data_IF_597272353423
#
_entry.id   IF_597272353423
#
_cell.length_a   1.000
_cell.length_b   1.000
_cell.length_c   1.000
_cell.angle_alpha   90.00
_cell.angle_beta   90.00
_cell.angle_gamma   90.00
#
_symmetry.space_group_name_H-M   'P 1'
#
loop_
_entity.id
_entity.type
_entity.pdbx_description
1 polymer ?
#
# COMPACT_ATOMS: atom_id res chain seq x y z
N UNK A 1 -1.51 -18.40 -20.16
CA UNK A 1 -2.24 -19.17 -19.13
C UNK A 1 -1.32 -18.34 -18.01
N UNK A 2 -0.26 -17.79 -17.32
CA UNK A 2 0.55 -17.21 -16.68
C UNK A 2 0.13 -15.77 -16.40
N UNK A 3 0.00 -15.70 -17.33
CA UNK A 3 -1.39 -13.44 -17.25
C UNK A 3 -2.25 -13.93 -16.65
N UNK A 4 -3.25 -14.88 -16.73
CA UNK A 4 -4.65 -15.31 -16.32
C UNK A 4 -4.08 -15.68 -14.58
N UNK A 5 -2.99 -16.07 -14.00
CA UNK A 5 -3.20 -16.44 -12.74
C UNK A 5 -2.33 -14.87 -12.04
N UNK A 6 -2.08 -13.57 -13.03
CA UNK A 6 -1.44 -12.74 -12.25
C UNK A 6 -2.65 -12.15 -11.83
N UNK A 7 -3.87 -12.11 -12.37
CA UNK A 7 -4.87 -11.66 -12.83
C UNK A 7 -5.37 -10.78 -11.35
N UNK A 8 -5.40 -12.14 -10.11
CA UNK A 8 -5.48 -12.14 -9.00
C UNK A 8 -4.96 -11.30 -8.03
N UNK A 9 -3.99 -11.28 -8.52
CA UNK A 9 -2.80 -10.15 -8.14
C UNK A 9 -2.58 -8.75 -8.37
N UNK A 10 -3.24 -8.24 -9.08
CA UNK A 10 -3.93 -7.10 -10.15
C UNK A 10 -4.91 -6.77 -9.20
N UNK A 11 -6.04 -7.61 -9.58
CA UNK A 11 -7.20 -7.26 -8.22
C UNK A 11 -6.82 -6.93 -6.87
N UNK A 12 -6.06 -7.65 -6.24
CA UNK A 12 -5.94 -7.49 -5.07
C UNK A 12 -5.51 -5.86 -4.84
N UNK A 13 -4.09 -5.84 -5.83
CA UNK A 13 -3.44 -4.77 -6.45
C UNK A 13 -4.47 -3.09 -6.22
N UNK A 14 -5.45 -4.03 -6.93
CA UNK A 14 -6.67 -2.21 -7.37
C UNK A 14 -7.44 -2.26 -5.75
N UNK A 15 -7.79 -3.71 -5.30
CA UNK A 15 -8.77 -3.44 -3.79
C UNK A 15 -7.73 -2.52 -2.36
N UNK A 16 -6.19 -3.12 -2.82
CA UNK A 16 -4.97 -2.42 -2.09
C UNK A 16 -5.24 -1.03 -2.22
N UNK A 17 -5.01 -0.46 -3.44
CA UNK A 17 -5.00 1.58 -3.62
C UNK A 17 -6.24 1.56 -3.74
N UNK A 18 -7.40 1.05 -3.43
CA UNK A 18 -8.65 1.51 -3.53
C UNK A 18 -9.23 2.09 -1.37
N UNK A 19 -8.59 1.35 -0.97
CA UNK A 19 -8.60 1.62 0.55
C UNK A 19 -7.13 2.04 1.15
N UNK A 20 -6.20 2.03 0.98
CA UNK A 20 -5.05 2.57 1.86
C UNK A 20 -4.79 3.55 1.28
N UNK A 21 -4.86 4.22 -0.41
CA UNK A 21 -4.11 5.65 -0.51
C UNK A 21 -5.28 6.51 0.49
N UNK A 22 -6.21 5.80 0.90
CA UNK A 22 -7.45 7.60 2.05
C UNK A 22 -6.86 7.11 3.36
N UNK A 23 -5.62 6.24 3.66
CA UNK A 23 -4.63 6.34 4.98
C UNK A 23 -3.92 7.26 5.19
N UNK A 24 -3.48 7.50 3.64
CA UNK A 24 -1.96 9.32 3.40
C UNK A 24 -2.74 10.24 3.14
N UNK A 25 -3.79 10.60 2.39
CA UNK A 25 -4.10 11.35 1.63
C UNK A 25 -5.93 11.81 2.24
N UNK A 26 -6.60 11.11 3.12
CA UNK A 26 -7.73 11.28 3.42
C UNK A 26 -8.07 11.92 4.40
N UNK A 27 -6.89 12.53 5.16
CA UNK A 27 -7.48 13.80 6.00
C UNK A 27 -7.04 15.24 5.30
N UNK A 28 -6.27 15.15 3.93
CA UNK A 28 -5.42 16.05 3.45
C UNK A 28 -6.90 16.56 2.05
N UNK A 29 -7.53 15.49 1.55
CA UNK A 29 -8.84 15.61 0.52
C UNK A 29 -9.80 16.15 1.32
N UNK A 30 -10.48 15.40 2.55
CA UNK A 30 -11.08 15.40 3.22
C UNK A 30 -11.47 17.48 3.79
N UNK A 31 -10.52 17.65 4.67
CA UNK A 31 -10.15 19.15 4.50
C UNK A 31 -9.88 20.11 3.63
N UNK A 32 -9.97 19.43 2.09
CA UNK A 32 -10.23 20.70 1.00
C UNK A 32 -8.91 21.49 0.97
N UNK A 33 -7.39 20.50 1.56
CA UNK A 33 -6.24 21.18 1.24
C UNK A 33 -5.73 20.73 0.06
N UNK A 34 -5.96 19.84 -0.15
CA UNK A 34 -5.45 19.36 -1.37
C UNK A 34 -6.33 18.42 -2.39
N UNK A 35 -6.45 18.92 -3.71
CA UNK A 35 -7.41 18.42 -4.58
C UNK A 35 -7.37 16.48 -4.64
N UNK A 36 -8.32 16.16 -4.70
CA UNK A 36 -8.27 14.33 -4.95
C UNK A 36 -7.85 13.99 -6.45
N UNK A 37 -7.63 14.82 -7.39
CA UNK A 37 -7.02 14.20 -8.52
C UNK A 37 -5.59 14.66 -8.28
N UNK A 38 -4.63 15.61 -7.17
CA UNK A 38 -3.64 16.38 -7.18
C UNK A 38 -3.30 15.04 -6.40
N UNK A 39 -3.76 14.43 -5.34
CA UNK A 39 -3.67 13.23 -4.38
C UNK A 39 -3.70 12.33 -5.12
N UNK A 40 -4.67 11.86 -5.03
CA UNK A 40 -4.61 10.45 -6.61
C UNK A 40 -3.07 10.18 -7.46
N UNK A 41 -2.96 11.20 -7.96
CA UNK A 41 -1.50 11.08 -9.21
C UNK A 41 -0.19 11.02 -8.11
N UNK A 42 -0.03 12.15 -7.37
CA UNK A 42 0.66 12.11 -6.30
C UNK A 42 1.45 10.36 -5.29
N UNK A 43 -0.04 10.50 -5.28
CA UNK A 43 -0.03 8.73 -4.13
C UNK A 43 0.39 7.51 -5.08
N UNK A 44 -0.11 7.78 -6.38
CA UNK A 44 0.14 6.42 -7.80
C UNK A 44 1.65 6.86 -7.77
N UNK A 45 2.26 8.01 -8.19
CA UNK A 45 3.33 7.75 -8.49
C UNK A 45 4.82 7.36 -7.48
N UNK A 46 4.29 8.24 -6.67
CA UNK A 46 5.04 7.49 -5.09
C UNK A 46 5.26 6.47 -4.65
N UNK A 47 3.87 5.89 -4.81
CA UNK A 47 3.32 4.51 -4.55
C UNK A 47 4.21 3.47 -5.45
N UNK A 48 4.40 3.62 -6.67
CA UNK A 48 5.15 2.90 -7.80
C UNK A 48 6.46 2.99 -7.10
N UNK A 49 7.30 3.93 -6.97
CA UNK A 49 8.51 4.07 -6.75
C UNK A 49 8.74 3.81 -5.63
N UNK A 50 8.25 3.47 -4.64
CA UNK A 50 8.43 2.85 -3.07
C UNK A 50 8.37 1.48 -3.24
N UNK A 51 7.25 0.67 -4.22
CA UNK A 51 7.12 -0.48 -4.39
C UNK A 51 8.26 -1.14 -5.31
N UNK A 52 8.98 0.03 -6.14
CA UNK A 52 9.70 -0.41 -7.44
C UNK A 52 11.38 -0.87 -6.40
N UNK A 53 11.23 0.18 -5.93
CA UNK A 53 12.81 0.28 -5.06
C UNK A 53 13.30 0.09 -4.06
N UNK A 54 12.10 -0.03 -3.23
CA UNK A 54 12.18 -1.01 -1.38
C UNK A 54 11.24 -1.78 -1.57
N UNK A 55 10.60 -2.35 -2.24
CA UNK A 55 9.20 -3.46 -1.59
C UNK A 55 10.06 -4.66 -1.61
N UNK A 56 11.05 -5.17 -2.04
CA UNK A 56 11.90 -6.44 -1.63
C UNK A 56 12.16 -6.77 -0.39
N UNK A 57 12.08 -5.61 0.77
CA UNK A 57 12.33 -5.87 2.27
C UNK A 57 11.47 -6.56 2.76
N UNK A 58 10.00 -6.41 2.89
CA UNK A 58 8.96 -7.00 3.37
C UNK A 58 8.33 -8.48 2.59
N UNK A 59 8.68 -8.73 1.63
CA UNK A 59 7.98 -9.86 0.32
C UNK A 59 8.94 -10.91 1.16
N UNK A 60 10.51 -10.47 1.79
CA UNK A 60 11.18 -11.47 1.97
C UNK A 60 10.55 -12.35 3.38
N UNK A 61 9.53 -11.22 4.01
CA UNK A 61 9.18 -11.88 5.43
C UNK A 61 7.69 -12.45 5.27
N UNK A 62 7.02 -11.99 3.92
CA UNK A 62 5.82 -12.94 3.95
C UNK A 62 5.69 -14.34 3.75
N UNK A 63 6.97 -14.19 2.61
CA UNK A 63 7.30 -15.57 1.75
C UNK A 63 8.17 -16.67 3.30
N UNK A 64 8.51 -16.23 4.01
CA UNK A 64 8.99 -16.99 5.33
C UNK A 64 7.75 -17.32 5.97
N UNK A 65 6.91 -16.60 6.09
CA UNK A 65 5.22 -17.14 6.57
C UNK A 65 5.00 -18.38 5.86
N UNK A 66 4.56 -18.14 4.84
CA UNK A 66 4.42 -19.24 3.91
C UNK A 66 4.89 -19.14 2.24
N UNK A 67 6.03 -20.16 2.15
CA UNK A 67 6.63 -20.27 0.65
C UNK A 67 5.60 -20.33 -0.29
N UNK A 68 4.46 -19.79 -0.58
CA UNK A 68 3.56 -20.63 -1.71
C UNK A 68 4.18 -20.96 -3.39
N UNK A 69 4.34 -22.45 -3.25
CA UNK A 69 5.60 -22.96 -4.41
C UNK A 69 4.67 -23.06 -5.30
N UNK A 70 3.35 -22.83 -5.76
CA UNK A 70 2.34 -23.05 -7.25
C UNK A 70 1.63 -22.09 -7.44
N UNK A 71 2.01 -21.22 -8.64
CA UNK A 71 1.12 -20.46 -9.00
C UNK A 71 -0.56 -20.38 -9.38
N UNK A 72 -0.96 -21.52 -9.18
CA UNK A 72 -2.44 -21.83 -8.66
C UNK A 72 -3.11 -20.93 -7.16
N UNK A 73 -2.06 -21.90 -6.28
CA UNK A 73 -1.97 -21.22 -4.72
C UNK A 73 -1.57 -19.59 -4.81
N UNK A 74 -0.75 -19.34 -5.54
CA UNK A 74 -0.55 -17.72 -5.64
C UNK A 74 -1.66 -16.52 -5.74
N UNK A 75 -2.32 -17.24 -6.96
CA UNK A 75 -3.49 -17.16 -7.43
C UNK A 75 -4.83 -16.73 -6.47
N UNK A 76 -5.06 -18.10 -6.02
CA UNK A 76 -6.20 -18.48 -5.16
C UNK A 76 -6.26 -17.69 -3.89
N UNK A 77 -5.19 -17.33 -2.86
CA UNK A 77 -4.82 -16.80 -2.05
C UNK A 77 -4.74 -15.59 -2.23
N UNK A 78 -4.27 -14.67 -3.33
CA UNK A 78 -4.41 -13.10 -3.87
C UNK A 78 -5.77 -12.94 -4.07
N UNK A 79 -6.82 -13.38 -4.61
CA UNK A 79 -8.08 -13.96 -5.02
C UNK A 79 -9.33 -14.04 -3.78
N UNK A 80 -8.67 -14.80 -2.38
CA UNK A 80 -9.34 -14.46 -1.62
C UNK A 80 -9.34 -13.26 -0.41
N UNK A 81 -8.00 -13.00 -0.50
CA UNK A 81 -7.52 -11.37 -0.13
C UNK A 81 -8.39 -10.18 -0.77
N UNK A 82 -8.10 -10.45 -2.30
CA UNK A 82 -8.83 -9.47 -3.07
C UNK A 82 -10.06 -9.51 -3.06
N UNK A 83 -10.92 -10.48 -2.70
CA UNK A 83 -12.22 -10.32 -2.37
C UNK A 83 -12.71 -9.44 -1.09
N UNK A 84 -11.78 -10.07 -0.23
CA UNK A 84 -11.89 -9.66 1.08
C UNK A 84 -11.71 -8.13 1.44
N UNK A 85 -11.17 -7.85 1.17
CA UNK A 85 -10.34 -6.21 1.20
C UNK A 85 -11.61 -5.52 0.25
N UNK A 86 -12.33 -6.30 -1.19
CA UNK A 86 -12.90 -5.45 -1.66
C UNK A 86 -14.21 -5.25 -1.13
N UNK A 87 -14.72 -6.10 -0.47
CA UNK A 87 -16.14 -6.51 -0.01
C UNK A 87 -15.94 -5.08 1.51
N UNK A 88 -14.96 -5.25 2.23
CA UNK A 88 -14.98 -4.65 3.11
C UNK A 88 -14.39 -2.90 3.05
N UNK A 89 -14.09 -2.77 1.50
CA UNK A 89 -14.07 -1.52 0.94
C UNK A 89 -15.28 -0.85 0.73
N UNK A 90 -16.33 -1.45 0.32
CA UNK A 90 -17.52 -1.31 -0.54
C UNK A 90 -18.70 -0.90 0.62
N UNK A 91 -17.95 -1.44 2.24
CA UNK A 91 -18.53 -0.68 3.09
C UNK A 91 -18.10 0.36 3.97
N UNK A 92 -17.27 1.15 2.89
CA UNK A 92 -16.13 2.04 3.41
C UNK A 92 -15.49 2.16 5.04
N UNK A 93 -15.24 0.74 5.27
CA UNK A 93 -14.42 0.53 6.42
C UNK A 93 -13.09 0.25 6.22
N UNK A 94 -12.32 1.14 6.74
CA UNK A 94 -10.94 1.13 6.57
C UNK A 94 -10.14 -0.69 7.40
N UNK A 95 -9.66 -1.39 6.45
CA UNK A 95 -9.37 -2.10 6.54
C UNK A 95 -7.76 -2.33 6.78
N UNK A 96 -7.25 -3.71 7.45
CA UNK A 96 -5.46 -4.06 7.51
C UNK A 96 -5.43 -5.01 5.86
N UNK A 97 -5.52 -4.33 4.69
CA UNK A 97 -4.55 -5.13 3.90
C UNK A 97 -3.71 -6.40 4.45
N UNK A 98 -3.05 -5.95 4.84
CA UNK A 98 -1.57 -6.68 5.64
C UNK A 98 -1.88 -8.25 6.02
N UNK A 99 -3.15 -7.94 7.02
CA UNK A 99 -4.19 -8.97 8.03
C UNK A 99 -4.90 -9.79 7.13
N UNK A 100 -5.29 -9.28 5.92
CA UNK A 100 -6.17 -10.06 4.81
C UNK A 100 -5.09 -11.25 4.34
N UNK A 101 -3.82 -10.52 3.55
CA UNK A 101 -3.08 -11.35 3.31
C UNK A 101 -2.18 -12.45 4.04
N UNK A 102 -2.21 -11.88 5.26
CA UNK A 102 -1.24 -12.93 6.41
C UNK A 102 -2.54 -14.05 6.47
N UNK A 103 -3.76 -13.48 6.57
CA UNK A 103 -5.02 -14.33 6.82
C UNK A 103 -4.72 -15.19 6.15
N UNK A 104 -4.93 -15.30 4.44
CA UNK A 104 -5.16 -15.98 3.31
C UNK A 104 -3.54 -17.12 3.13
N UNK A 105 -2.31 -16.82 4.02
CA UNK A 105 -0.86 -17.46 3.62
C UNK A 105 -1.41 -18.41 4.99
N UNK A 106 -1.95 -18.33 6.21
CA UNK A 106 -2.43 -19.48 6.84
C UNK A 106 -3.15 -20.32 6.24
N UNK A 107 -4.11 -20.12 5.94
CA UNK A 107 -5.30 -20.26 5.05
C UNK A 107 -4.73 -21.54 4.15
N UNK A 108 -3.60 -20.97 3.69
CA UNK A 108 -2.99 -21.79 2.49
C UNK A 108 -2.00 -22.74 3.21
N UNK A 109 -1.25 -22.42 4.51
CA UNK A 109 -0.76 -23.26 4.77
C UNK A 109 -1.44 -24.83 5.59
N UNK A 110 -2.77 -24.08 6.25
CA UNK A 110 -3.49 -25.37 6.62
C UNK A 110 -4.25 -25.96 5.33
N UNK A 111 -4.76 -25.41 4.49
CA UNK A 111 -5.16 -26.48 3.32
C UNK A 111 -3.83 -27.42 2.70
N UNK A 112 -2.61 -26.86 2.39
CA UNK A 112 -1.32 -27.74 2.45
C UNK A 112 -0.99 -28.75 3.04
N UNK A 113 -0.97 -28.66 4.65
CA UNK A 113 -0.32 -28.84 5.14
C UNK A 113 1.16 -28.58 6.02
N UNK A 114 1.24 -27.21 5.49
CA UNK A 114 2.38 -26.74 5.70
C UNK A 114 2.13 -26.25 7.05
N UNK A 115 3.38 -25.78 7.55
CA UNK A 115 3.79 -25.61 8.98
C UNK A 115 3.80 -23.96 8.89
N UNK A 116 3.00 -22.99 9.32
CA UNK A 116 3.23 -21.84 9.34
C UNK A 116 4.13 -21.44 10.63
N UNK A 117 5.26 -20.26 9.97
CA UNK A 117 6.03 -20.14 10.90
C UNK A 117 6.12 -19.30 12.04
N UNK A 118 6.05 -19.68 12.85
CA UNK A 118 5.51 -19.42 14.15
C UNK A 118 6.64 -17.70 14.72
N UNK A 119 7.35 -18.08 14.31
CA UNK A 119 8.30 -17.13 14.66
C UNK A 119 8.25 -15.56 13.68
N UNK A 120 8.45 -15.92 12.41
CA UNK A 120 7.57 -14.61 11.87
C UNK A 120 6.43 -14.35 11.81
N UNK A 121 5.32 -15.28 12.11
CA UNK A 121 4.20 -14.83 12.75
C UNK A 121 3.95 -13.57 14.16
N UNK A 122 4.43 -14.16 14.70
CA UNK A 122 5.06 -13.42 16.27
C UNK A 122 5.48 -12.11 15.87
N UNK A 123 6.38 -11.94 15.02
CA UNK A 123 6.85 -10.79 14.51
C UNK A 123 6.33 -9.64 14.11
N UNK A 124 5.17 -10.80 12.69
CA UNK A 124 4.32 -9.33 12.46
C UNK A 124 3.19 -8.92 13.25
N UNK A 125 2.81 -9.93 14.54
CA UNK A 125 1.43 -9.81 14.95
C UNK A 125 2.27 -8.32 16.08
N UNK A 126 3.48 -8.34 16.60
CA UNK A 126 4.31 -7.78 17.46
C UNK A 126 4.22 -6.08 16.69
N UNK A 127 3.81 -6.34 15.49
CA UNK A 127 4.27 -5.36 13.98
C UNK A 127 2.93 -4.47 14.33
N UNK A 128 1.72 -5.25 14.64
CA UNK A 128 0.51 -5.08 14.52
C UNK A 128 -0.04 -4.19 15.81
N UNK A 129 1.00 -4.54 16.76
CA UNK A 129 0.79 -3.78 18.04
C UNK A 129 1.89 -2.57 18.61
N UNK A 130 3.08 -2.87 17.87
CA UNK A 130 3.84 -1.65 17.78
C UNK A 130 4.13 -0.02 16.83
N UNK A 131 3.45 -0.97 15.37
CA UNK A 131 3.25 0.12 14.42
C UNK A 131 2.37 1.06 15.24
N UNK A 132 0.68 0.95 15.76
CA UNK A 132 0.02 1.75 16.63
C UNK A 132 0.57 2.88 17.39
N UNK A 133 1.16 1.85 18.29
CA UNK A 133 1.76 2.62 19.53
C UNK A 133 3.09 3.60 19.20
N UNK A 134 3.65 3.11 18.23
CA UNK A 134 5.21 3.82 17.85
C UNK A 134 4.95 4.96 16.98
N UNK A 135 3.68 4.79 16.29
CA UNK A 135 2.70 6.31 15.34
C UNK A 135 2.26 6.98 15.78
N UNK A 136 1.50 6.45 17.65
CA UNK A 136 0.83 7.32 18.21
C UNK A 136 2.23 8.09 19.26
N UNK A 137 3.26 7.64 19.45
CA UNK A 137 4.17 8.48 20.44
C UNK A 137 4.69 9.52 19.26
N UNK A 138 5.01 8.92 17.41
CA UNK A 138 5.71 10.35 17.12
C UNK A 138 4.80 11.07 16.22
N UNK A 139 3.41 11.16 16.28
CA UNK A 139 2.45 11.72 16.29
C UNK A 139 2.01 13.09 17.43
N UNK A 140 2.29 12.62 18.88
CA UNK A 140 2.23 13.63 20.07
C UNK A 140 3.42 14.29 19.66
N UNK A 141 4.51 13.80 19.67
CA UNK A 141 6.09 14.15 19.43
C UNK A 141 6.27 15.38 18.55
N UNK A 142 5.59 15.31 17.59
CA UNK A 142 5.99 15.64 15.77
C UNK A 142 4.67 16.84 16.34
N UNK A 143 3.07 16.96 16.77
CA UNK A 143 2.24 17.63 16.97
C UNK A 143 2.76 18.68 18.08
N UNK A 144 3.53 18.39 19.04
CA UNK A 144 4.33 19.38 20.12
C UNK A 144 5.15 19.79 19.66
N UNK A 145 5.77 19.47 18.25
CA UNK A 145 7.38 20.16 17.63
C UNK A 145 6.47 21.21 16.65
N UNK A 146 5.32 21.05 16.14
CA UNK A 146 4.61 21.77 15.00
C UNK A 146 3.94 22.95 15.82
N UNK A 147 3.55 22.68 17.46
CA UNK A 147 2.64 23.60 17.89
C UNK A 147 3.57 24.33 18.42
N UNK A 148 4.85 24.25 18.87
CA UNK A 148 5.60 24.92 19.69
C UNK A 148 6.60 25.83 18.33
N UNK A 149 6.73 25.45 16.96
CA UNK A 149 7.10 25.87 16.05
C UNK A 149 5.88 27.08 15.37
N UNK A 150 4.39 26.87 15.69
CA UNK A 150 3.78 28.12 15.26
C UNK A 150 3.85 29.38 16.23
N UNK A 151 3.55 28.60 17.28
CA UNK A 151 3.81 29.61 18.65
C UNK A 151 5.00 30.86 18.61
N UNK A 152 6.14 30.17 18.22
CA UNK A 152 7.45 30.82 18.11
C UNK A 152 7.44 31.58 17.06
N UNK A 153 7.14 31.27 15.87
CA UNK A 153 7.53 31.86 15.07
C UNK A 153 6.80 33.18 13.85
N UNK A 154 5.59 33.30 14.94
CA UNK A 154 4.72 33.97 14.78
C UNK A 154 4.17 34.16 12.99
N UNK A 155 4.13 33.71 13.00
CA UNK A 155 3.71 33.40 11.34
C UNK A 155 2.27 33.88 10.78
N UNK A 156 2.06 34.60 10.04
CA UNK A 156 0.78 34.94 9.91
C UNK A 156 -0.17 33.87 8.88
N UNK A 157 -1.13 34.11 9.46
CA UNK A 157 -2.28 32.48 9.23
C UNK A 157 -2.37 32.17 8.07
N UNK A 158 -2.63 32.84 7.07
CA UNK A 158 -2.55 32.56 5.36
C UNK A 158 -1.20 32.17 4.74
N UNK A 159 -0.14 32.81 5.39
CA UNK A 159 0.75 31.68 5.14
C UNK A 159 1.48 30.59 5.93
N UNK A 160 1.15 30.50 7.55
CA UNK A 160 1.14 28.94 7.82
C UNK A 160 0.22 28.12 7.09
N UNK A 161 -1.32 28.67 6.36
CA UNK A 161 -1.97 27.38 5.44
C UNK A 161 -1.23 27.08 4.34
N UNK A 162 -0.85 28.06 3.90
CA UNK A 162 -0.37 27.73 2.24
C UNK A 162 1.01 26.50 2.97
N UNK A 163 2.23 26.66 3.68
CA UNK A 163 2.55 25.88 4.24
C UNK A 163 2.46 24.56 4.53
N UNK A 164 1.07 24.64 5.66
CA UNK A 164 0.47 23.07 5.80
C UNK A 164 0.22 22.53 4.31
N UNK A 165 -0.45 22.93 3.39
CA UNK A 165 -0.47 22.66 2.20
C UNK A 165 0.86 21.85 1.24
N UNK A 166 1.45 22.70 1.11
CA UNK A 166 2.61 22.64 0.73
C UNK A 166 3.31 21.19 1.25
N UNK A 167 3.24 21.00 2.73
CA UNK A 167 3.90 20.29 3.53
C UNK A 167 3.13 18.71 3.57
N UNK A 168 1.87 19.05 3.40
CA UNK A 168 0.77 17.81 2.83
C UNK A 168 0.94 17.14 1.82
N UNK A 169 1.54 18.08 0.42
CA UNK A 169 2.02 17.32 -0.35
C UNK A 169 3.19 16.46 -0.23
N UNK A 170 4.05 17.16 0.24
CA UNK A 170 5.48 16.64 0.29
C UNK A 170 5.58 15.65 1.06
N UNK A 171 4.87 15.45 2.57
CA UNK A 171 4.52 14.65 3.78
C UNK A 171 4.08 13.20 2.62
N UNK A 172 2.95 13.93 1.98
CA UNK A 172 1.76 12.75 1.37
C UNK A 172 2.46 11.93 0.39
N UNK A 173 3.63 12.66 -0.40
CA UNK A 173 4.71 11.87 -1.42
C UNK A 173 5.36 10.98 -0.87
N UNK A 174 6.40 11.42 0.17
CA UNK A 174 6.91 10.26 1.34
C UNK A 174 5.79 9.27 2.20
N UNK A 175 4.74 9.52 2.44
CA UNK A 175 3.59 8.59 2.73
C UNK A 175 3.59 7.91 1.97
N UNK A 176 3.33 8.13 0.67
CA UNK A 176 2.52 7.22 -0.61
C UNK A 176 3.93 6.21 -0.83
N UNK A 177 5.07 7.00 -0.68
CA UNK A 177 6.23 5.84 -1.03
C UNK A 177 6.70 5.07 -0.03
N UNK A 178 6.43 5.63 1.01
CA UNK A 178 6.65 4.22 2.16
C UNK A 178 5.42 3.57 2.33
N UNK A 179 4.39 3.75 1.80
CA UNK A 179 3.19 3.13 1.51
C UNK A 179 4.01 1.73 0.52
N UNK A 180 3.90 2.19 -0.34
CA UNK A 180 4.56 1.20 -1.97
C UNK A 180 5.68 0.15 -1.42
N UNK A 181 6.44 0.77 -0.64
CA UNK A 181 7.61 0.13 0.10
C UNK A 181 6.89 -1.08 1.06
N UNK A 182 6.02 -0.28 1.83
CA UNK A 182 5.87 -1.71 2.95
C UNK A 182 4.96 -2.82 2.10
N UNK A 183 3.96 -1.97 1.38
CA UNK A 183 2.22 -3.04 1.00
C UNK A 183 2.57 -3.90 -0.42
N UNK A 184 3.65 -3.72 -0.65
CA UNK A 184 3.55 -4.35 -2.44
C UNK A 184 3.85 -5.57 -2.06
N UNK A 185 4.46 -6.28 -0.74
CA UNK A 185 4.82 -7.40 -0.92
C UNK A 185 3.37 -8.05 -0.70
N UNK A 186 2.27 -7.45 0.25
CA UNK A 186 0.79 -7.75 -0.10
C UNK A 186 0.40 -8.59 -1.40
N UNK A 187 0.58 -7.66 -2.07
CA UNK A 187 -0.26 -7.76 -3.53
C UNK A 187 0.76 -8.59 -4.48
N UNK A 188 2.20 -8.72 -4.22
CA UNK A 188 2.77 -9.14 -5.57
C UNK A 188 3.85 -10.36 -4.95
N UNK A 189 4.22 -10.00 -3.47
CA UNK A 189 4.80 -11.10 -2.45
C UNK A 189 4.56 -12.25 -2.86
N UNK A 190 3.72 -13.35 -2.65
CA UNK A 190 3.27 -14.80 -2.95
C UNK A 190 3.28 -14.73 -4.24
N UNK A 191 3.63 -14.12 -4.92
CA UNK A 191 4.03 -14.52 -6.67
C UNK A 191 5.20 -14.60 -6.88
N UNK A 192 6.25 -14.00 -6.32
CA UNK A 192 7.53 -13.81 -5.85
C UNK A 192 8.60 -15.27 -6.02
N UNK A 193 8.04 -16.21 -4.89
CA UNK A 193 8.85 -17.39 -5.29
C UNK A 193 8.06 -18.62 -6.76
N UNK A 194 6.75 -18.13 -7.05
CA UNK A 194 6.44 -18.88 -7.79
C UNK A 194 6.39 -18.46 -9.74
N UNK A 195 7.37 -17.34 -9.56
CA UNK A 195 7.29 -16.57 -10.55
C UNK A 195 8.86 -15.96 -10.76
N UNK A 196 9.40 -16.35 -11.91
CA UNK A 196 10.88 -15.72 -12.06
C UNK A 196 10.45 -15.28 -13.84
N UNK A 197 10.80 -13.85 -13.54
CA UNK A 197 11.46 -13.30 -14.83
C UNK A 197 12.15 -13.36 -15.37
N UNK A 198 12.71 -13.11 -16.42
CA UNK A 198 14.17 -12.74 -16.92
C UNK A 198 14.32 -11.30 -16.44
N UNK A 199 15.59 -10.44 -15.88
CA UNK A 199 15.97 -9.53 -16.14
C UNK A 199 15.84 -8.22 -17.33
N UNK A 200 15.34 -7.89 -16.63
CA UNK A 200 14.60 -6.68 -17.76
C UNK A 200 15.64 -5.24 -18.22
N UNK A 201 16.20 -5.58 -19.08
CA UNK A 201 17.23 -4.12 -19.26
C UNK A 201 17.03 -3.14 -19.81
N UNK A 202 16.84 -1.73 -20.25
CA UNK A 202 16.27 -0.94 -20.37
C UNK A 202 17.21 0.38 -20.96
N UNK A 203 18.55 -0.37 -20.77
CA UNK A 203 19.46 0.97 -21.11
C UNK A 203 20.43 1.90 -20.11
N UNK A 204 19.00 2.60 -19.56
CA UNK A 204 18.73 3.44 -18.70
C UNK A 204 18.99 2.61 -17.15
N UNK A 205 17.99 2.02 -16.90
CA UNK A 205 18.11 0.73 -16.08
C UNK A 205 17.48 -0.61 -15.88
N UNK A 206 18.25 -1.57 -15.26
CA UNK A 206 17.33 -2.88 -15.41
C UNK A 206 16.85 -3.24 -13.84
N UNK A 207 15.65 -3.96 -14.31
CA UNK A 207 14.47 -4.46 -13.37
C UNK A 207 14.87 -5.91 -13.06
N UNK A 208 15.11 -6.59 -12.31
CA UNK A 208 15.30 -7.99 -11.94
C UNK A 208 13.94 -8.35 -11.49
N UNK A 209 13.44 -9.49 -11.61
CA UNK A 209 12.18 -10.34 -11.79
C UNK A 209 11.11 -10.00 -10.80
N UNK A 210 11.72 -9.30 -9.19
CA UNK A 210 10.75 -9.08 -8.20
C UNK A 210 10.12 -7.69 -8.75
N UNK A 211 11.24 -6.45 -9.18
CA UNK A 211 10.64 -5.29 -9.41
C UNK A 211 9.64 -5.44 -10.53
N UNK A 212 9.71 -6.27 -11.43
CA UNK A 212 8.65 -6.01 -12.57
C UNK A 212 7.54 -6.38 -11.98
N UNK A 213 7.16 -7.90 -10.83
CA UNK A 213 6.10 -8.19 -10.48
C UNK A 213 5.58 -6.70 -9.48
N UNK A 214 6.75 -6.00 -8.91
CA UNK A 214 6.16 -4.99 -8.03
C UNK A 214 5.92 -3.93 -9.03
N UNK A 215 6.46 -3.94 -9.93
CA UNK A 215 6.10 -2.40 -10.76
C UNK A 215 4.39 -2.75 -11.75
N UNK A 216 3.90 -4.22 -12.18
CA UNK A 216 2.58 -4.51 -12.63
C UNK A 216 1.81 -4.43 -11.06
N UNK A 217 2.25 -4.69 -10.06
CA UNK A 217 1.16 -4.41 -9.05
C UNK A 217 1.35 -3.24 -8.61
N UNK A 218 2.43 -2.42 -8.56
CA UNK A 218 2.34 -0.80 -8.03
C UNK A 218 1.18 0.03 -9.33
N UNK A 219 1.48 -0.60 -10.54
CA UNK A 219 0.00 0.52 -11.68
C UNK A 219 -1.03 -0.35 -10.91
N UNK A 220 -1.50 -1.92 -10.56
CA UNK A 220 -2.66 -1.76 -10.52
C UNK A 220 -3.11 -1.37 -9.11
N UNK A 221 -2.64 -0.83 -8.16
CA UNK A 221 -2.52 0.14 -7.11
C UNK A 221 -3.21 1.16 -7.80
N UNK A 222 -2.24 1.66 -8.22
CA UNK A 222 -2.47 2.88 -9.22
C UNK A 222 -3.84 3.26 -9.72
N UNK A 223 -4.06 2.02 -10.50
CA UNK A 223 -5.43 2.02 -10.88
C UNK A 223 -6.50 2.19 -9.72
N UNK A 224 -6.68 1.28 -8.43
CA UNK A 224 -7.23 1.57 -7.70
C UNK A 224 -7.53 3.07 -6.90
N UNK A 225 -6.43 3.47 -6.61
CA UNK A 225 -6.16 5.04 -6.00
C UNK A 225 -7.03 5.70 -7.23
N UNK A 226 -7.07 5.94 -7.94
CA UNK A 226 -7.50 7.19 -9.28
C UNK A 226 -8.80 6.70 -9.18
N UNK A 227 -9.50 5.36 -9.54
CA UNK A 227 -10.97 4.83 -9.49
C UNK A 227 -12.09 4.58 -8.66
N UNK A 228 -10.68 4.18 -6.96
CA UNK A 228 -11.83 4.00 -6.32
C UNK A 228 -11.67 4.49 -4.89
N UNK A 229 -10.68 4.99 -4.41
CA UNK A 229 -10.38 5.33 -3.03
C UNK A 229 -10.94 7.00 -2.60
N UNK A 230 -11.41 7.18 -3.47
CA UNK A 230 -12.59 8.36 -3.14
C UNK A 230 -13.90 8.92 -2.54
N UNK A 231 -14.14 7.53 -2.44
CA UNK A 231 -15.39 6.85 -1.01
C UNK A 231 -14.11 7.00 0.18
N UNK A 232 -13.34 6.13 0.39
CA UNK A 232 -13.03 5.77 1.52
C UNK A 232 -11.67 7.06 2.15
N UNK A 233 -11.51 7.51 1.17
CA UNK A 233 -10.88 9.24 1.37
C UNK A 233 -11.71 10.18 2.05
N UNK A 234 -12.96 10.05 1.48
CA UNK A 234 -13.93 11.07 2.38
C UNK A 234 -14.04 10.60 3.55
N UNK A 235 -14.50 9.42 4.23
CA UNK A 235 -14.69 8.50 4.62
C UNK A 235 -13.82 8.67 5.98
N UNK A 236 -12.76 7.97 5.90
CA UNK A 236 -11.27 8.37 6.84
C UNK A 236 -11.44 9.55 6.95
N UNK A 237 -11.11 10.71 6.46
CA UNK A 237 -10.78 12.10 6.35
C UNK A 237 -11.80 12.99 8.18
N UNK A 238 -12.88 12.65 7.77
CA UNK A 238 -13.68 13.12 8.92
C UNK A 238 -14.13 12.05 9.90
N UNK A 239 -14.37 10.78 9.97
CA UNK A 239 -15.39 10.25 10.50
C UNK A 239 -14.90 9.54 12.20
N UNK A 240 -13.15 9.83 12.12
CA UNK A 240 -12.56 9.06 13.56
C UNK A 240 -12.32 10.35 14.38
N UNK A 241 -11.88 11.46 13.85
CA UNK A 241 -11.51 12.38 14.80
C UNK A 241 -11.58 13.56 14.01
N UNK A 242 -12.10 14.63 14.12
CA UNK A 242 -12.20 16.22 13.47
C UNK A 242 -10.57 16.71 13.23
N UNK A 243 -9.54 16.27 12.29
CA UNK A 243 -8.34 17.08 12.52
C UNK A 243 -7.95 17.68 11.72
N UNK A 244 -7.66 19.04 12.68
CA UNK A 244 -7.14 20.77 12.03
C UNK A 244 -5.99 19.77 11.40
N UNK A 245 -5.56 21.31 10.17
CA UNK A 245 -4.98 21.21 8.71
C UNK A 245 -3.42 20.33 9.47
N UNK A 246 -2.88 21.02 10.56
CA UNK A 246 -2.04 20.54 11.26
C UNK A 246 -1.76 19.54 11.57
N UNK A 247 -2.58 19.10 12.30
CA UNK A 247 -2.89 17.67 12.77
C UNK A 247 -2.60 16.77 11.81
N UNK A 248 -3.93 17.12 10.73
CA UNK A 248 -3.42 15.77 9.54
C UNK A 248 -2.40 16.06 9.13
N UNK A 249 -1.34 17.37 8.60
CA UNK A 249 0.40 16.86 8.45
C UNK A 249 1.20 16.19 9.52
N UNK A 250 1.03 16.09 10.62
CA UNK A 250 1.74 15.09 11.85
C UNK A 250 1.36 13.85 11.64
N UNK A 251 -0.32 13.72 11.78
CA UNK A 251 -0.45 12.32 11.52
C UNK A 251 0.05 11.78 10.04
N UNK A 252 -0.09 11.74 8.94
CA UNK A 252 0.48 11.45 7.70
C UNK A 252 2.06 11.12 7.75
N UNK A 253 2.81 12.54 8.33
CA UNK A 253 4.46 12.15 8.84
C UNK A 253 4.24 11.14 9.45
N UNK A 254 3.55 11.12 10.77
CA UNK A 254 4.03 10.22 11.93
C UNK A 254 4.13 8.70 11.19
N UNK A 255 2.91 8.18 10.48
CA UNK A 255 2.32 7.23 9.94
C UNK A 255 3.62 6.89 8.73
N UNK A 256 3.89 7.58 8.01
CA UNK A 256 4.94 8.27 7.11
C UNK A 256 6.20 7.12 7.74
N UNK A 257 6.50 7.98 8.43
CA UNK A 257 8.13 7.11 9.64
C UNK A 257 7.88 6.18 9.83
N UNK A 258 6.68 5.14 10.00
CA UNK A 258 6.75 3.93 10.44
C UNK A 258 6.89 3.53 9.79
N UNK A 259 5.87 3.45 8.44
CA UNK A 259 5.95 2.70 7.32
C UNK A 259 7.14 2.78 7.09
N UNK A 260 7.95 3.62 7.22
CA UNK A 260 9.18 3.64 6.40
C UNK A 260 10.54 3.20 7.20
N UNK A 261 10.59 3.08 8.29
CA UNK A 261 11.44 2.31 9.41
C UNK A 261 11.20 0.98 9.01
N UNK A 262 9.87 0.46 9.06
CA UNK A 262 9.52 -1.40 9.05
C UNK A 262 9.81 -1.42 7.79
N UNK A 263 10.28 -0.59 6.36
CA UNK A 263 10.38 -1.06 5.29
C UNK A 263 11.67 -0.69 4.67
N UNK A 264 12.38 -0.02 4.97
CA UNK A 264 13.69 0.64 4.46
C UNK A 264 14.93 -0.81 5.00
N UNK A 265 15.26 -1.29 4.37
CA UNK A 265 16.60 -2.09 4.12
C UNK A 265 17.84 -0.93 4.42
N UNK A 266 17.94 -0.23 3.74
CA UNK A 266 19.08 0.99 4.04
C UNK A 266 18.97 1.59 5.12
N UNK A 267 18.03 2.14 5.92
CA UNK A 267 18.03 2.34 7.18
C UNK A 267 18.07 1.38 8.17
N UNK A 268 17.71 -0.28 8.28
CA UNK A 268 18.03 -0.85 9.03
C UNK A 268 19.64 -1.47 8.78
N UNK A 269 20.37 -1.47 7.49
CA UNK A 269 21.45 -1.80 7.56
C UNK A 269 22.50 -0.52 8.12
N UNK A 270 22.52 1.05 7.95
CA UNK A 270 22.71 1.81 8.77
C UNK A 270 23.13 1.84 10.17
N UNK A 271 21.45 1.20 10.97
CA UNK A 271 21.38 1.15 12.04
C UNK A 271 22.22 -0.40 12.61
N UNK A 272 22.72 -0.88 11.87
CA UNK A 272 23.42 -2.40 12.08
C UNK A 272 25.02 -2.31 12.20
N UNK A 273 25.30 -0.93 11.46
CA UNK A 273 26.46 -0.47 11.67
C UNK A 273 26.65 0.29 12.51
N UNK A 274 26.05 1.02 13.35
CA UNK A 274 26.16 1.49 14.70
C UNK A 274 26.01 0.21 15.85
N UNK A 275 26.11 -0.64 15.59
CA UNK A 275 26.27 -2.08 16.19
C UNK A 275 24.63 -2.03 16.56
N UNK A 276 23.51 -1.63 16.88
CA UNK A 276 22.06 -1.97 16.94
C UNK A 276 22.33 -3.20 16.30
N UNK A 277 20.86 -3.73 16.90
CA UNK A 277 19.62 -4.81 15.99
C UNK A 277 19.34 -4.37 14.93
N UNK A 278 19.31 -4.93 14.00
CA UNK A 278 18.48 -4.97 12.58
C UNK A 278 17.18 -4.09 13.09
N UNK A 279 16.48 -3.80 12.18
CA UNK A 279 15.07 -3.53 12.46
C UNK A 279 14.37 -4.10 11.34
N UNK A 280 13.04 -5.51 12.32
CA UNK A 280 12.50 -6.48 11.66
C UNK A 280 11.66 -5.81 10.38
N UNK A 281 12.33 -6.19 9.27
CA UNK A 281 11.33 -5.99 8.12
C UNK A 281 9.97 -6.86 8.02
N UNK A 282 9.30 -6.28 8.52
CA UNK A 282 7.65 -6.66 8.25
C UNK A 282 6.83 -6.22 7.72
N UNK A 283 5.79 -6.68 7.00
CA UNK A 283 4.95 -5.74 6.38
C UNK A 283 4.09 -4.72 7.73
N UNK A 284 3.88 -3.71 8.04
CA UNK A 284 3.33 -3.26 9.01
C UNK A 284 1.74 -2.69 8.56
N UNK A 285 0.53 -2.80 9.30
CA UNK A 285 -0.62 -2.43 9.29
C UNK A 285 -0.85 -0.98 8.80
N UNK A 286 -1.19 -0.46 7.60
CA UNK A 286 -0.73 1.02 7.49
C UNK A 286 -2.19 1.45 8.14
N UNK A 287 -3.01 0.93 8.21
CA UNK A 287 -4.84 1.20 8.91
C UNK A 287 -4.24 1.38 10.48
N UNK A 288 -3.88 0.32 10.75
CA UNK A 288 -3.43 0.50 12.19
C UNK A 288 -2.44 1.77 12.78
N UNK A 289 -1.51 2.02 12.27
CA UNK A 289 -0.60 3.02 12.49
C UNK A 289 -1.10 4.24 12.44
N UNK A 290 -1.84 4.79 11.03
CA UNK A 290 -2.84 5.64 11.23
C UNK A 290 -3.88 5.97 12.63
N UNK A 291 -4.44 4.64 12.29
CA UNK A 291 -5.48 5.29 13.72
C UNK A 291 -4.84 4.97 15.19
N UNK A 292 -3.58 4.72 15.51
CA UNK A 292 -2.50 4.84 16.64
C UNK A 292 -1.92 6.27 16.04
N UNK A 293 -1.68 6.84 15.50
CA UNK A 293 -0.95 8.48 15.18
C UNK A 293 -2.25 9.42 15.37
N UNK A 294 -3.87 9.18 15.08
CA UNK A 294 -4.81 9.84 15.39
C UNK A 294 -5.19 10.12 16.85
N UNK A 295 -4.93 8.76 17.59
CA UNK A 295 -5.57 7.86 18.66
C UNK A 295 -4.75 9.05 19.79
N UNK A 296 -3.02 8.99 19.40
CA UNK A 296 -2.55 9.50 19.96
C UNK A 296 -2.53 11.35 20.50
N UNK A 297 -2.91 11.77 19.07
CA UNK A 297 -3.59 12.99 18.97
C UNK A 297 -4.56 13.46 20.06
N UNK A 298 -5.48 12.76 19.98
CA UNK A 298 -6.94 12.68 20.30
C UNK A 298 -6.57 12.68 21.78
N UNK A 299 -5.83 11.38 22.37
CA UNK A 299 -5.62 11.61 23.59
C UNK A 299 -4.75 12.87 24.72
N UNK A 300 -3.78 13.10 23.28
CA UNK A 300 -3.02 14.21 23.90
C UNK A 300 -3.91 15.49 23.94
N UNK A 301 -5.17 15.93 23.47
CA UNK A 301 -6.00 16.65 23.14
C UNK A 301 -7.44 16.77 24.51
N UNK A 302 -6.87 15.54 25.14
CA UNK A 302 -8.22 14.79 26.04
C UNK A 302 -9.60 14.59 25.57
N UNK A 303 -9.29 13.46 24.93
CA UNK A 303 -9.88 12.46 24.50
C UNK A 303 -11.35 12.85 24.14
N UNK A 304 -11.89 14.35 23.75
CA UNK A 304 -13.34 14.62 24.06
C UNK A 304 -14.05 14.52 22.69
N UNK A 305 -13.24 14.21 21.99
CA UNK A 305 -13.84 14.17 20.23
C UNK A 305 -13.85 12.94 19.72
N UNK A 306 -12.96 11.59 20.43
CA UNK A 306 -12.73 10.38 19.95
C UNK A 306 -13.66 9.55 19.26
N UNK A 307 -14.78 8.97 18.43
CA UNK A 307 -15.36 8.71 17.99
C UNK A 307 -15.06 6.93 18.19
N UNK A 308 -15.55 6.62 19.87
CA UNK A 308 -15.30 4.63 20.10
C UNK A 308 -16.22 3.83 19.03
N UNK A 309 -17.33 4.10 18.58
CA UNK A 309 -18.11 3.97 18.59
C UNK A 309 -17.23 3.01 17.02
N UNK A 310 -16.66 4.22 16.10
CA UNK A 310 -16.28 3.89 14.67
C UNK A 310 -14.70 2.97 14.79
N UNK A 311 -13.91 3.43 15.81
CA UNK A 311 -12.87 2.59 16.66
C UNK A 311 -12.85 1.70 16.68
N UNK A 312 -14.26 0.63 17.27
CA UNK A 312 -14.72 -0.40 17.91
C UNK A 312 -15.01 -1.32 15.85
N UNK A 313 -15.87 -0.52 15.48
CA UNK A 313 -16.32 -1.00 14.00
C UNK A 313 -14.95 -0.99 12.84
N UNK A 314 -13.81 -0.70 13.38
CA UNK A 314 -12.15 -0.98 12.89
C UNK A 314 -11.84 -1.91 13.62
N UNK A 315 -11.73 -1.64 14.70
CA UNK A 315 -11.05 -3.05 15.84
C UNK A 315 -11.91 -4.02 14.97
N UNK A 316 -12.79 -4.63 14.79
CA UNK A 316 -13.76 -5.43 14.31
C UNK A 316 -13.54 -6.17 13.03
N UNK A 317 -13.29 -5.02 12.11
CA UNK A 317 -12.38 -5.04 11.48
C UNK A 317 -10.81 -5.91 10.80
N UNK A 318 -10.21 -5.27 11.92
CA UNK A 318 -8.75 -6.13 11.87
C UNK A 318 -9.11 -7.86 12.16
N UNK A 319 -9.98 -7.54 13.23
CA UNK A 319 -9.89 -9.22 13.52
C UNK A 319 -10.47 -10.33 12.61
N UNK A 320 -12.02 -9.45 11.92
CA UNK A 320 -12.58 -10.22 10.73
C UNK A 320 -12.01 -10.28 9.43
N UNK A 321 -11.57 -9.57 9.17
CA UNK A 321 -10.49 -9.75 7.60
C UNK A 321 -9.44 -10.76 7.57
N UNK A 322 -8.50 -11.41 8.85
CA UNK A 322 -7.49 -12.17 8.38
C UNK A 322 -8.43 -13.62 8.49
N UNK A 323 -9.48 -13.77 9.54
CA UNK A 323 -10.15 -14.84 9.37
C UNK A 323 -10.92 -15.11 7.99
N UNK A 324 -11.63 -14.62 7.59
CA UNK A 324 -12.83 -14.62 6.46
C UNK A 324 -11.35 -14.45 5.15
N UNK A 325 -10.48 -13.60 5.30
CA UNK A 325 -9.38 -14.02 4.49
C UNK A 325 -8.59 -15.56 4.42
N UNK A 326 -8.57 -16.18 5.39
CA UNK A 326 -7.99 -17.40 5.13
C UNK A 326 -9.23 -18.39 5.37
N UNK A 327 -10.75 -18.34 6.06
CA UNK A 327 -11.66 -19.53 5.48
C UNK A 327 -12.09 -19.22 3.75
N UNK A 328 -11.44 -18.01 3.34
CA UNK A 328 -12.39 -18.25 2.01
C UNK A 328 -10.98 -18.74 1.12
N UNK A 329 -9.88 -18.42 1.67
CA UNK A 329 -9.11 -19.08 1.02
C UNK A 329 -8.82 -20.43 0.59
N UNK A 330 -8.70 -21.12 2.14
CA UNK A 330 -9.22 -22.60 2.14
C UNK A 330 -10.30 -23.09 1.27
N UNK A 331 -11.53 -22.39 1.21
CA UNK A 331 -12.33 -23.21 0.75
C UNK A 331 -12.35 -23.18 -1.18
N UNK A 332 -11.64 -21.84 -1.68
CA UNK A 332 -11.26 -21.39 -2.93
C UNK A 332 -10.27 -22.97 -3.00
N UNK A 333 -9.54 -22.90 -2.16
CA UNK A 333 -7.71 -24.31 -2.55
C UNK A 333 -8.83 -25.49 -2.87
N UNK A 334 -9.66 -25.93 -2.14
CA UNK A 334 -10.45 -26.58 -2.46
C UNK A 334 -11.05 -27.40 -3.82
N UNK A 335 -12.16 -26.14 -4.19
CA UNK A 335 -12.65 -25.71 -5.63
C UNK A 335 -11.39 -25.78 -6.62
N UNK A 336 -10.18 -25.10 -6.41
CA UNK A 336 -9.30 -25.05 -7.37
C UNK A 336 -8.97 -26.31 -7.65
N UNK A 337 -8.51 -27.45 -6.63
CA UNK A 337 -7.95 -28.50 -6.39
C UNK A 337 -8.61 -29.40 -7.19
N UNK A 338 -9.81 -29.81 -6.35
CA UNK A 338 -10.39 -30.96 -6.50
C UNK A 338 -11.44 -30.85 -8.30
N UNK A 339 -11.94 -29.12 -8.24
CA UNK A 339 -13.02 -29.06 -9.20
C UNK A 339 -12.50 -29.08 -10.48
N UNK A 340 -11.15 -28.37 -10.31
CA UNK A 340 -10.49 -27.65 -11.86
C UNK A 340 -9.03 -28.17 -12.29
N UNK A 341 -8.97 -28.80 -10.89
CA UNK A 341 -7.23 -30.25 -10.87
C UNK A 341 -6.37 -28.98 -11.02
N UNK A 342 -6.28 -28.25 -10.63
CA UNK A 342 -5.19 -27.18 -11.16
C UNK A 342 -4.14 -27.12 -9.39
N UNK A 343 -2.86 -27.41 -9.39
CA UNK A 343 -1.87 -27.50 -8.97
C UNK A 343 -2.01 -25.93 -7.55
N UNK A 344 -2.06 -26.41 -6.62
CA UNK A 344 -2.36 -25.14 -5.37
C UNK A 344 -0.98 -25.13 -4.84
N UNK A 345 0.30 -25.97 -4.89
CA UNK A 345 0.97 -26.41 -4.06
C UNK A 345 1.00 -27.57 -3.33
N UNK A 346 2.20 -28.10 -2.53
CA UNK A 346 2.03 -29.08 -1.56
C UNK A 346 2.72 -29.29 -0.22
N UNK A 347 2.72 -29.73 0.48
CA UNK A 347 3.76 -29.99 2.10
C UNK A 347 5.47 -29.54 1.83
N UNK A 348 6.02 -29.01 1.89
CA UNK A 348 7.07 -28.36 1.72
C UNK A 348 7.91 -30.17 2.27
N UNK A 349 9.02 -30.36 1.53
CA UNK A 349 9.52 -31.59 1.62
C UNK A 349 8.81 -32.55 0.62
N UNK A 350 7.52 -33.08 0.29
CA UNK A 350 7.60 -34.19 -0.82
C UNK A 350 7.37 -33.48 -1.96
N UNK A 351 8.49 -34.21 -2.52
CA UNK A 351 8.78 -33.80 -3.71
C UNK A 351 7.70 -33.90 -4.60
N UNK A 352 6.94 -33.65 -5.22
CA UNK A 352 5.98 -33.93 -5.46
C UNK A 352 6.02 -34.49 -7.36
N UNK A 353 6.02 -35.49 -7.40
CA UNK A 353 6.54 -36.62 -8.69
C UNK A 353 5.58 -35.33 -9.41
N UNK A 354 6.80 -34.86 -9.99
CA UNK A 354 6.83 -33.94 -11.15
C UNK A 354 6.42 -34.45 -12.57
N UNK A 355 4.94 -34.66 -12.39
CA UNK A 355 4.77 -34.82 -14.15
C UNK A 355 6.00 -33.85 -14.92
N UNK A 356 6.44 -33.98 -15.95
CA UNK A 356 7.99 -32.97 -16.18
C UNK A 356 6.33 -31.55 -17.38
N UNK A 357 5.31 -31.85 -17.25
CA UNK A 357 4.41 -31.08 -18.14
C UNK A 357 4.67 -29.62 -17.68
N UNK A 358 4.90 -28.91 -16.42
CA UNK A 358 5.05 -27.91 -15.57
C UNK A 358 6.03 -27.05 -16.05
N UNK A 359 7.29 -28.00 -16.17
CA UNK A 359 8.26 -27.60 -16.12
C UNK A 359 8.77 -27.33 -17.56
N UNK A 360 8.30 -27.63 -18.60
CA UNK A 360 8.40 -27.30 -20.00
C UNK A 360 7.42 -26.36 -20.47
N UNK A 361 6.27 -26.26 -19.51
CA UNK A 361 5.44 -24.95 -19.85
C UNK A 361 5.98 -24.06 -19.44
N UNK A 362 6.34 -23.81 -18.03
CA UNK A 362 7.55 -22.36 -17.41
C UNK A 362 8.50 -21.86 -18.25
N UNK A 363 9.52 -22.87 -18.43
CA UNK A 363 10.41 -22.69 -19.59
C UNK A 363 10.21 -21.54 -20.83
N UNK A 364 9.36 -22.37 -21.62
CA UNK A 364 8.82 -22.11 -23.19
C UNK A 364 7.74 -20.91 -23.21
N UNK A 365 6.68 -20.69 -21.84
CA UNK A 365 6.23 -19.42 -21.84
C UNK A 365 6.69 -18.44 -21.34
N UNK A 366 7.71 -18.24 -20.52
CA UNK A 366 8.71 -17.34 -19.44
C UNK A 366 8.90 -16.54 -20.54
N UNK A 367 10.10 -16.65 -21.80
CA UNK A 367 10.32 -15.96 -22.46
C UNK A 367 9.40 -14.75 -23.19
N UNK A 368 8.45 -16.02 -23.81
CA UNK A 368 6.98 -14.82 -24.54
C UNK A 368 6.47 -13.66 -23.29
N UNK A 369 6.49 -14.38 -21.95
CA UNK A 369 5.77 -13.52 -21.20
C UNK A 369 6.45 -12.22 -20.96
N UNK A 370 7.97 -12.32 -20.71
CA UNK A 370 9.25 -11.23 -20.84
C UNK A 370 8.82 -10.24 -21.97
N UNK A 371 9.21 -10.95 -22.93
CA UNK A 371 8.74 -9.58 -24.34
C UNK A 371 7.46 -9.16 -24.75
N UNK A 372 6.38 -9.63 -23.69
CA UNK A 372 5.11 -9.62 -23.52
C UNK A 372 4.70 -8.13 -22.56
N UNK A 373 5.44 -8.20 -21.58
CA UNK A 373 5.40 -7.80 -20.13
C UNK A 373 6.27 -6.22 -20.49
N UNK A 374 7.86 -6.30 -21.26
CA UNK A 374 8.49 -5.08 -21.96
C UNK A 374 7.54 -4.64 -22.65
N UNK A 375 7.13 -4.89 -23.34
CA UNK A 375 6.36 -3.89 -24.61
C UNK A 375 5.31 -3.39 -24.13
N UNK A 376 4.12 -4.19 -22.90
CA UNK A 376 3.13 -3.66 -22.27
C UNK A 376 4.28 -2.37 -21.18
N UNK A 377 5.32 -2.48 -19.86
CA UNK A 377 5.80 -1.51 -19.60
C UNK A 377 6.28 -0.37 -19.95
N UNK A 378 6.75 -0.63 -21.70
CA UNK A 378 7.37 0.50 -22.27
C UNK A 378 6.20 1.10 -22.74
N UNK A 379 5.04 0.57 -23.27
CA UNK A 379 3.64 1.39 -23.81
C UNK A 379 3.00 2.30 -22.66
N UNK A 380 3.32 1.56 -21.07
CA UNK A 380 2.83 2.41 -20.28
C UNK A 380 3.75 3.32 -19.65
N UNK A 381 4.66 3.05 -19.80
CA UNK A 381 5.83 4.59 -19.47
C UNK A 381 5.54 5.64 -20.51
N UNK A 382 5.19 5.27 -22.04
CA UNK A 382 5.09 6.15 -22.99
C UNK A 382 3.63 6.98 -22.57
N UNK A 383 2.88 6.01 -22.43
CA UNK A 383 1.63 6.51 -22.58
C UNK A 383 1.53 7.53 -20.97
N UNK A 384 1.98 6.79 -20.10
CA UNK A 384 2.01 7.67 -18.79
C UNK A 384 2.71 9.05 -18.60
N UNK A 385 3.72 9.34 -19.30
CA UNK A 385 4.28 10.38 -19.95
C UNK A 385 3.90 11.40 -20.41
N UNK A 386 3.43 10.71 -21.52
CA UNK A 386 1.96 11.44 -22.72
C UNK A 386 1.12 12.21 -21.53
N UNK A 387 0.66 11.53 -21.01
CA UNK A 387 -0.75 11.46 -19.94
C UNK A 387 -0.34 12.72 -19.13
N UNK A 388 0.93 12.85 -18.20
CA UNK A 388 1.25 13.91 -17.67
C UNK A 388 1.97 15.12 -18.16
N UNK A 389 2.35 14.89 -19.53
CA UNK A 389 2.93 16.21 -20.50
C UNK A 389 1.58 16.86 -20.32
N UNK A 390 0.15 16.18 -21.08
CA UNK A 390 -0.86 16.45 -21.70
C UNK A 390 -1.74 17.37 -20.18
N UNK A 391 -1.85 16.55 -19.61
CA UNK A 391 -2.49 16.64 -18.15
C UNK A 391 -1.76 18.23 -17.41
N UNK A 392 -0.40 18.61 -17.40
CA UNK A 392 0.37 19.37 -17.08
C UNK A 392 0.49 21.01 -18.21
N UNK A 393 0.21 20.54 -19.70
CA UNK A 393 -0.51 21.63 -20.37
C UNK A 393 -1.46 22.07 -20.05
N UNK A 394 -2.79 21.31 -20.07
CA UNK A 394 -3.88 21.89 -19.65
C UNK A 394 -4.47 22.76 -18.13
N UNK A 395 -3.53 22.22 -17.69
CA UNK A 395 -4.06 22.53 -15.98
C UNK A 395 -3.10 24.50 -16.07
N UNK A 396 -1.88 24.27 -17.04
CA UNK A 396 -1.60 25.42 -17.40
C UNK A 396 -2.17 26.56 -18.38
N UNK A 397 -3.25 25.80 -18.90
CA UNK A 397 -3.96 27.13 -19.94
C UNK A 397 -4.77 27.35 -19.01
N UNK A 398 -5.60 26.14 -18.64
CA UNK A 398 -6.57 26.52 -17.39
C UNK A 398 -6.12 27.84 -16.27
N UNK A 399 -4.90 27.76 -15.94
CA UNK A 399 -4.17 29.06 -14.84
C UNK A 399 -4.10 30.42 -16.00
N UNK A 400 -3.67 30.35 -16.92
CA UNK A 400 -3.69 31.34 -17.93
C UNK A 400 -4.71 31.81 -18.37
N UNK A 401 -5.68 31.30 -18.56
CA UNK A 401 -7.24 31.37 -18.68
C UNK A 401 -8.02 32.03 -17.69
N UNK A 402 -7.60 31.50 -16.25
CA UNK A 402 -7.97 32.29 -14.84
C UNK A 402 -7.39 33.27 -14.65
N UNK A 403 -6.18 33.67 -14.64
CA UNK A 403 -5.75 35.11 -14.62
C UNK A 403 -5.73 36.16 -15.40
N UNK A 404 -6.36 35.62 -17.02
CA UNK A 404 -6.79 36.74 -18.08
C UNK A 404 -8.59 36.92 -17.55
N UNK A 405 -9.04 36.22 -16.89
CA UNK A 405 -10.55 36.55 -16.31
C UNK A 405 -10.55 37.27 -14.84
N UNK A 406 -9.28 37.07 -14.26
CA UNK A 406 -9.05 38.35 -13.11
C UNK A 406 -8.33 39.65 -13.86
N UNK A 407 -7.74 39.65 -14.47
CA UNK A 407 -7.19 41.40 -14.93
C UNK A 407 -7.91 41.39 -15.71
N UNK A 408 -8.99 41.01 -16.02
CA UNK A 408 -10.16 41.80 -16.95
C UNK A 408 -11.36 42.19 -16.06
N UNK A 409 -11.22 41.68 -14.88
CA UNK A 409 -12.42 41.71 -14.07
C UNK A 409 -11.68 42.71 -13.19
N UNK A 410 -10.85 43.10 -12.96
CA UNK A 410 -10.09 43.97 -12.29
C UNK A 410 -9.72 45.35 -12.98
N UNK A 411 -9.79 45.31 -14.58
CA UNK A 411 -10.02 46.10 -15.66
C UNK A 411 -11.41 46.92 -16.06
N UNK A 412 -12.16 46.20 -15.44
CA UNK A 412 -13.93 46.91 -15.61
C UNK A 412 -13.93 47.33 -14.71
N UNK A 413 -13.42 47.09 -13.19
CA UNK A 413 -13.36 47.73 -11.71
C UNK A 413 -12.76 49.08 -11.76
N UNK A 414 -12.07 49.47 -12.40
CA UNK A 414 -11.46 51.01 -12.33
C UNK A 414 -11.91 52.01 -13.60
#
# INVERSE_FOLDING_TARGET
MILFFLTSGLFLGWSLGANDASHIFGSAVGSKMVTFRKAAIIASVFFILGAVIQGSGTSHTLDKLGSVNAIGGSFTLALAAAITIYMMTKFALPISTTQAIVGAIIGWNFFTGNHTDSITLEKIVLAWIAGPVIGAVFAVLLYIAVKKFKNSARIHLIRFESYIKTGLILVGAFGAYSLGANNIANVMGVFVPAFHLADLDLGIFALNSNQQLFLLGGLAVALGIITYSWKVMNTIGNNILELSSEAALVVVLAQSLVLFIFSSTGLSNLIVKTGLPPIPMVPVSSSQVIVGCILGIGLYKGARNINFKVLGEIGLGWIISPLASGLLTFFLLFFMKNIFGINVGTKTGESAGASDVTSNLTACGQNDVSGIIKYLLMGLLIFGTIGIIYYVLLENKKRREMQRSEEKFWKNMK
#
